data_IF_586225144888
#
_entry.id   IF_586225144888
#
_cell.length_a   1.000
_cell.length_b   1.000
_cell.length_c   1.000
_cell.angle_alpha   90.00
_cell.angle_beta   90.00
_cell.angle_gamma   90.00
#
_symmetry.space_group_name_H-M   'P 1'
#
loop_
_entity.id
_entity.type
_entity.pdbx_description
1 polymer ?
#
# COMPACT_ATOMS: atom_id res chain seq x y z
N UNK A 1 -8.13 27.97 -9.02
CA UNK A 1 -7.37 26.65 -8.14
C UNK A 1 -8.56 25.46 -7.61
N UNK A 2 -8.64 24.74 -8.64
CA UNK A 2 -8.97 23.61 -8.37
C UNK A 2 -8.70 22.95 -6.80
N UNK A 3 -9.52 23.05 -6.16
CA UNK A 3 -9.78 22.66 -4.82
C UNK A 3 -9.07 20.79 -4.94
N UNK A 4 -8.38 20.34 -4.04
CA UNK A 4 -8.07 19.55 -3.68
C UNK A 4 -9.54 18.14 -3.25
N UNK A 5 -9.92 19.15 -2.64
CA UNK A 5 -11.41 18.79 -1.75
C UNK A 5 -12.41 17.61 -2.55
N UNK A 6 -12.70 17.97 -3.82
CA UNK A 6 -13.89 17.55 -5.07
C UNK A 6 -13.47 16.26 -5.43
N UNK A 7 -12.37 15.87 -5.23
CA UNK A 7 -12.19 14.75 -5.74
C UNK A 7 -12.63 13.15 -5.75
N UNK A 8 -12.88 13.59 -3.98
CA UNK A 8 -13.09 11.99 -3.63
C UNK A 8 -15.12 11.70 -3.77
N UNK A 9 -15.45 12.62 -4.30
CA UNK A 9 -17.30 12.68 -5.34
C UNK A 9 -16.93 11.47 -5.94
N UNK A 10 -15.55 10.95 -7.02
CA UNK A 10 -15.34 10.59 -8.22
C UNK A 10 -14.61 9.70 -7.76
N UNK A 11 -14.56 8.94 -6.63
CA UNK A 11 -14.39 7.39 -6.00
C UNK A 11 -15.02 6.30 -6.52
N UNK A 12 -14.44 5.37 -7.32
CA UNK A 12 -14.76 4.07 -8.08
C UNK A 12 -15.84 3.30 -6.63
N UNK A 13 -17.07 2.72 -6.95
CA UNK A 13 -18.25 2.52 -5.96
C UNK A 13 -17.41 0.42 -6.11
N UNK A 14 -16.45 0.66 -7.05
CA UNK A 14 -16.17 -0.95 -7.69
C UNK A 14 -14.90 -1.03 -6.84
N UNK A 15 -14.21 -2.61 -6.59
CA UNK A 15 -12.87 -2.82 -5.97
C UNK A 15 -12.13 -2.91 -7.50
N UNK A 16 -11.21 -1.76 -7.85
CA UNK A 16 -10.08 -1.98 -8.60
C UNK A 16 -9.17 -2.82 -8.39
N UNK A 17 -8.05 -3.52 -9.45
CA UNK A 17 -7.38 -4.06 -9.01
C UNK A 17 -5.69 -3.04 -8.27
N UNK A 18 -5.10 -4.23 -7.15
CA UNK A 18 -4.21 -3.10 -7.43
C UNK A 18 -3.22 -2.82 -7.93
N UNK A 19 -1.93 -1.58 -7.09
CA UNK A 19 -1.03 -1.18 -8.22
C UNK A 19 -0.27 -1.62 -8.23
N UNK A 20 0.52 -2.61 -9.38
CA UNK A 20 1.70 -3.39 -9.43
C UNK A 20 2.13 -2.73 -10.52
N UNK A 21 3.61 -3.33 -10.32
CA UNK A 21 5.09 -3.66 -10.87
C UNK A 21 5.35 -1.95 -10.92
N UNK A 22 4.89 -0.84 -10.31
CA UNK A 22 5.87 0.36 -10.37
C UNK A 22 6.87 -0.07 -9.63
N UNK A 23 6.81 -1.12 -8.81
CA UNK A 23 8.17 -1.97 -7.54
C UNK A 23 9.34 -1.98 -8.25
N UNK A 24 9.23 -2.82 -9.19
CA UNK A 24 10.11 -3.24 -10.20
C UNK A 24 11.07 -2.68 -10.95
N UNK A 25 10.62 -1.09 -11.09
CA UNK A 25 11.53 -0.07 -11.85
C UNK A 25 12.72 0.28 -10.81
N UNK A 26 13.87 0.99 -10.95
CA UNK A 26 15.03 1.36 -10.49
C UNK A 26 14.32 3.10 -9.73
N UNK A 27 14.82 3.45 -8.61
CA UNK A 27 14.71 4.50 -8.43
C UNK A 27 15.67 5.62 -9.17
N UNK A 28 14.93 6.54 -9.40
CA UNK A 28 14.95 7.26 -10.65
C UNK A 28 15.90 8.64 -9.89
N UNK A 29 16.21 9.78 -10.62
CA UNK A 29 15.87 11.06 -10.27
C UNK A 29 14.70 11.89 -10.54
N UNK A 30 14.05 12.37 -10.34
CA UNK A 30 12.66 13.14 -10.33
C UNK A 30 12.77 13.72 -12.32
N UNK A 31 14.01 14.25 -12.51
CA UNK A 31 13.83 14.94 -13.66
C UNK A 31 13.66 13.84 -14.96
N UNK A 32 14.18 12.40 -14.58
CA UNK A 32 14.39 11.16 -15.30
C UNK A 32 12.60 10.23 -14.92
N UNK A 33 12.36 10.46 -13.51
CA UNK A 33 11.09 9.79 -13.33
C UNK A 33 9.97 10.41 -13.88
N UNK A 34 9.95 11.56 -14.49
CA UNK A 34 8.75 12.42 -14.79
C UNK A 34 8.68 12.47 -16.08
N UNK A 35 9.82 12.15 -16.87
CA UNK A 35 9.83 11.51 -18.52
C UNK A 35 8.51 11.40 -19.45
N UNK A 36 8.42 9.85 -18.65
CA UNK A 36 6.95 9.61 -18.89
C UNK A 36 5.47 10.66 -19.52
N UNK A 37 5.88 11.17 -18.74
CA UNK A 37 4.74 12.36 -18.00
C UNK A 37 4.81 13.73 -18.89
N UNK A 38 5.84 13.87 -19.26
CA UNK A 38 5.73 15.30 -20.43
C UNK A 38 4.58 15.33 -21.55
N UNK A 39 4.31 14.66 -21.70
CA UNK A 39 3.34 14.28 -23.38
C UNK A 39 1.78 14.83 -22.65
N UNK A 40 1.97 14.94 -21.31
CA UNK A 40 0.24 14.89 -20.42
C UNK A 40 0.16 16.44 -20.08
N UNK A 41 1.30 17.43 -20.55
CA UNK A 41 1.31 19.01 -19.88
C UNK A 41 1.71 19.75 -21.14
N UNK A 42 1.62 20.97 -20.86
CA UNK A 42 1.76 22.07 -22.05
C UNK A 42 3.66 21.56 -22.05
N UNK A 43 4.29 21.76 -23.34
CA UNK A 43 5.69 21.66 -23.22
C UNK A 43 6.49 22.59 -22.28
N UNK A 44 7.63 22.10 -21.38
CA UNK A 44 8.24 22.74 -20.99
C UNK A 44 8.41 22.94 -19.37
N UNK A 45 6.79 22.76 -19.44
CA UNK A 45 6.35 23.27 -17.61
C UNK A 45 6.17 22.68 -16.79
N UNK A 46 5.61 21.31 -17.29
CA UNK A 46 6.57 20.27 -16.04
C UNK A 46 8.22 20.18 -15.70
N UNK A 47 8.68 20.04 -16.69
CA UNK A 47 10.39 20.47 -16.18
C UNK A 47 10.91 21.63 -15.66
N UNK A 48 9.80 23.10 -15.95
CA UNK A 48 10.09 23.77 -15.36
C UNK A 48 9.73 23.80 -13.51
N UNK A 49 8.64 23.24 -13.48
CA UNK A 49 8.29 22.60 -12.15
C UNK A 49 9.39 22.02 -11.39
N UNK A 50 9.51 21.13 -12.00
CA UNK A 50 10.28 19.77 -11.69
C UNK A 50 11.81 21.07 -10.63
N UNK A 51 12.35 21.82 -11.86
CA UNK A 51 13.38 22.48 -11.78
C UNK A 51 13.35 23.53 -10.15
N UNK A 52 11.72 24.08 -10.33
CA UNK A 52 11.14 24.68 -9.05
C UNK A 52 11.56 23.91 -7.88
N UNK A 53 11.02 23.36 -7.89
CA UNK A 53 11.10 22.10 -6.32
C UNK A 53 11.92 21.49 -6.40
N UNK A 54 12.81 21.46 -6.84
CA UNK A 54 14.34 20.93 -6.60
C UNK A 54 15.24 22.29 -5.76
N UNK A 55 14.94 23.28 -6.45
CA UNK A 55 16.09 24.04 -5.84
C UNK A 55 15.38 24.44 -4.50
N UNK A 56 13.99 24.23 -4.50
CA UNK A 56 13.22 24.91 -2.74
C UNK A 56 13.92 23.35 -1.83
N UNK A 57 14.23 22.23 -2.49
CA UNK A 57 14.35 20.70 -1.85
C UNK A 57 15.82 20.38 -1.41
N UNK A 58 17.14 21.49 -1.41
CA UNK A 58 17.98 21.21 -1.53
C UNK A 58 18.34 20.76 -0.14
N UNK A 59 17.79 21.34 0.78
CA UNK A 59 18.14 20.57 2.62
C UNK A 59 16.60 19.53 3.04
N UNK A 60 16.24 18.81 2.33
CA UNK A 60 14.97 18.42 2.93
C UNK A 60 15.22 17.74 4.41
N UNK A 61 14.02 17.70 5.12
CA UNK A 61 13.63 17.28 5.92
C UNK A 61 13.80 15.43 6.20
N UNK A 62 13.26 15.25 7.26
CA UNK A 62 13.01 13.68 7.41
C UNK A 62 14.01 12.54 7.12
N UNK A 63 15.59 12.87 6.75
CA UNK A 63 16.22 12.17 5.86
C UNK A 63 15.69 11.62 4.35
N UNK A 64 15.20 12.49 4.18
CA UNK A 64 14.81 12.25 2.38
C UNK A 64 15.84 13.14 1.65
N UNK A 65 15.87 12.38 0.95
CA UNK A 65 16.74 12.74 -0.56
C UNK A 65 16.29 14.06 -0.99
N UNK A 66 16.53 15.20 -2.18
CA UNK A 66 16.55 16.13 -2.80
C UNK A 66 15.55 16.09 -3.66
N UNK A 67 15.51 14.66 -4.66
CA UNK A 67 14.56 14.29 -5.64
C UNK A 67 13.24 13.61 -4.42
N UNK A 68 13.47 12.80 -3.48
CA UNK A 68 12.17 12.29 -2.84
C UNK A 68 11.56 13.58 -2.17
N UNK A 69 11.92 14.59 -1.87
CA UNK A 69 11.31 15.91 -1.08
C UNK A 69 10.92 16.77 -2.26
N UNK A 70 11.31 16.44 -3.18
CA UNK A 70 10.97 17.52 -4.66
C UNK A 70 9.76 16.60 -4.72
N UNK A 71 9.81 15.40 -5.02
CA UNK A 71 8.78 14.59 -5.83
C UNK A 71 6.98 14.68 -4.98
N UNK A 72 7.01 15.20 -3.58
CA UNK A 72 6.06 15.34 -2.72
C UNK A 72 6.25 17.06 -2.90
N UNK A 73 6.93 17.29 -3.09
CA UNK A 73 6.60 18.85 -3.26
C UNK A 73 6.03 19.44 -4.91
N UNK A 74 6.55 18.64 -5.41
CA UNK A 74 5.79 18.64 -7.44
C UNK A 74 4.26 18.18 -7.18
N UNK A 75 3.67 16.87 -6.29
CA UNK A 75 2.35 16.84 -5.91
C UNK A 75 1.57 17.58 -5.41
N UNK A 76 2.45 18.42 -4.19
CA UNK A 76 1.14 19.60 -3.92
C UNK A 76 1.83 21.05 -4.82
N UNK A 77 2.46 21.15 -5.67
CA UNK A 77 2.54 22.27 -6.41
C UNK A 77 1.36 22.96 -6.75
N UNK A 78 1.19 24.31 -6.92
CA UNK A 78 -0.03 24.94 -7.49
C UNK A 78 0.57 24.90 -9.12
N UNK A 79 -0.23 24.81 -9.94
CA UNK A 79 -0.19 25.07 -11.54
C UNK A 79 -1.00 26.38 -11.57
N UNK A 80 -0.49 27.49 -12.17
CA UNK A 80 -0.89 28.68 -12.33
C UNK A 80 -2.49 28.51 -13.30
N UNK A 81 -3.53 28.75 -13.25
CA UNK A 81 -4.40 28.33 -14.17
C UNK A 81 -4.91 26.80 -14.20
N UNK A 82 -6.24 27.27 -14.88
CA UNK A 82 -7.09 25.96 -15.68
C UNK A 82 -6.85 24.64 -15.81
N UNK A 83 -5.59 24.42 -15.72
CA UNK A 83 -4.61 23.41 -16.09
C UNK A 83 -4.79 22.58 -15.39
N UNK A 84 -4.79 21.05 -15.56
CA UNK A 84 -4.42 19.87 -15.16
C UNK A 84 -3.52 19.73 -14.42
N UNK A 85 -3.25 19.86 -12.99
CA UNK A 85 -2.39 19.87 -12.27
C UNK A 85 -1.57 18.38 -12.26
N UNK A 86 -0.29 17.98 -11.98
CA UNK A 86 0.01 16.55 -11.63
C UNK A 86 -0.72 16.07 -10.55
N UNK A 87 -1.07 16.68 -9.26
CA UNK A 87 -2.30 16.11 -8.24
C UNK A 87 -3.62 15.88 -8.68
N UNK A 88 -3.98 16.39 -10.14
CA UNK A 88 -5.54 16.05 -10.96
C UNK A 88 -5.00 15.33 -11.67
N UNK A 89 -4.27 15.44 -12.47
CA UNK A 89 -4.13 13.48 -13.17
C UNK A 89 -3.70 12.68 -12.70
N UNK A 90 -2.84 12.71 -11.46
CA UNK A 90 -2.54 11.53 -11.16
C UNK A 90 -3.23 10.92 -10.27
N UNK A 91 -4.44 11.67 -9.52
CA UNK A 91 -5.47 11.03 -8.61
C UNK A 91 -6.83 10.56 -9.56
N UNK A 92 -6.55 11.48 -10.75
CA UNK A 92 -7.99 10.94 -12.17
C UNK A 92 -7.47 9.23 -12.38
N UNK A 93 -6.10 8.88 -12.61
CA UNK A 93 -5.62 7.92 -12.92
C UNK A 93 -5.62 6.64 -12.29
N UNK A 94 -4.86 7.29 -10.79
CA UNK A 94 -5.26 6.22 -9.97
C UNK A 94 -7.10 5.75 -9.65
N UNK A 95 -8.00 6.41 -9.97
CA UNK A 95 -9.14 6.22 -9.85
C UNK A 95 -9.50 5.15 -11.35
N UNK A 96 -8.75 5.17 -11.98
CA UNK A 96 -9.69 4.17 -13.43
C UNK A 96 -8.77 3.09 -13.16
N UNK A 97 -10.54 2.49 -13.91
CA UNK A 97 -10.26 0.88 -13.92
C UNK A 97 -9.32 0.21 -14.55
N UNK A 98 -9.00 0.76 -15.93
CA UNK A 98 -7.58 0.20 -16.51
C UNK A 98 -6.55 0.92 -15.97
N UNK A 99 -5.91 -0.41 -15.58
CA UNK A 99 -4.55 -0.16 -14.78
C UNK A 99 -3.53 0.47 -15.21
N UNK A 100 -3.28 -0.34 -17.02
CA UNK A 100 -2.34 0.16 -17.76
C UNK A 100 -2.19 1.62 -17.63
N UNK A 101 -3.31 1.87 -17.92
CA UNK A 101 -3.45 3.68 -17.62
C UNK A 101 -2.08 4.35 -16.80
N UNK A 102 -1.81 3.01 -15.63
CA UNK A 102 -0.76 3.78 -14.30
C UNK A 102 0.53 3.65 -15.01
N UNK A 103 0.62 2.97 -16.48
CA UNK A 103 2.60 2.70 -16.55
C UNK A 103 3.18 3.76 -16.96
N UNK A 104 3.09 4.88 -17.66
CA UNK A 104 3.72 6.36 -17.96
C UNK A 104 3.68 6.37 -16.24
N UNK A 105 3.53 6.24 -15.38
CA UNK A 105 3.44 6.86 -13.77
C UNK A 105 4.26 6.25 -12.88
N UNK A 106 5.10 5.09 -13.39
CA UNK A 106 5.53 4.00 -12.60
C UNK A 106 6.72 4.20 -12.26
N UNK A 107 7.62 5.12 -12.87
CA UNK A 107 8.59 5.78 -12.30
C UNK A 107 8.97 7.15 -11.24
N UNK A 108 7.67 8.04 -11.32
CA UNK A 108 7.15 8.89 -10.60
C UNK A 108 6.57 8.69 -9.30
N UNK A 109 5.64 7.19 -9.27
CA UNK A 109 4.81 6.53 -8.30
C UNK A 109 6.19 5.95 -7.58
N UNK A 110 7.13 5.53 -8.35
CA UNK A 110 8.25 4.57 -7.38
C UNK A 110 8.84 5.47 -6.89
N UNK A 111 9.35 6.94 -6.90
CA UNK A 111 9.96 7.97 -5.89
C UNK A 111 9.14 8.16 -5.21
N UNK A 112 8.15 8.60 -5.60
CA UNK A 112 7.20 9.80 -4.59
C UNK A 112 6.44 8.38 -3.59
N UNK A 113 6.41 7.38 -3.56
CA UNK A 113 5.46 6.30 -3.10
C UNK A 113 7.13 5.74 -2.16
N UNK A 114 7.89 5.63 -2.26
CA UNK A 114 9.15 5.57 -2.02
C UNK A 114 9.42 6.72 -0.47
N UNK A 115 9.59 7.69 -1.02
CA UNK A 115 10.03 8.91 -0.33
C UNK A 115 8.74 9.07 1.08
N UNK A 116 7.27 9.26 0.71
CA UNK A 116 6.62 8.76 1.51
C UNK A 116 6.17 7.76 2.60
N UNK A 117 6.97 6.34 2.36
CA UNK A 117 7.25 5.36 3.14
C UNK A 117 8.13 5.36 4.48
N UNK A 118 9.03 6.54 3.61
CA UNK A 118 10.36 6.88 4.42
C UNK A 118 9.76 7.91 5.65
N UNK A 119 8.48 8.62 5.56
CA UNK A 119 8.22 9.14 6.56
C UNK A 119 7.68 9.05 7.69
N UNK A 120 7.41 9.14 8.91
CA UNK A 120 6.75 8.99 9.99
C UNK A 120 5.52 8.28 9.37
N UNK A 121 4.73 7.36 10.56
CA UNK A 121 3.28 7.19 10.38
C UNK A 121 2.29 7.72 11.37
N UNK A 122 1.56 8.39 10.66
CA UNK A 122 0.86 9.56 11.69
C UNK A 122 -0.81 7.68 12.33
N UNK A 123 -0.63 7.60 13.68
CA UNK A 123 -1.50 6.71 14.32
C UNK A 123 -1.91 7.65 15.30
N UNK A 124 -3.50 8.31 14.53
CA UNK A 124 -4.08 9.35 15.20
C UNK A 124 -5.55 9.76 14.86
N UNK A 125 -6.41 10.01 14.88
CA UNK A 125 -7.80 10.93 13.98
C UNK A 125 -7.30 12.02 13.34
N UNK A 126 -7.21 11.54 12.10
CA UNK A 126 -7.20 12.89 11.41
C UNK A 126 -9.24 13.33 10.64
N UNK A 127 -9.15 14.69 9.71
CA UNK A 127 -9.86 14.76 9.09
C UNK A 127 -9.67 15.05 7.85
N UNK A 128 -10.76 14.97 6.98
CA UNK A 128 -11.13 15.76 5.91
C UNK A 128 -12.34 16.18 5.57
N UNK A 129 -12.54 17.10 4.82
CA UNK A 129 -13.57 18.30 4.30
C UNK A 129 -14.17 18.26 3.09
N UNK A 130 -15.32 17.79 2.08
CA UNK A 130 -15.70 17.95 1.11
C UNK A 130 -16.92 19.09 1.36
N UNK A 131 -17.22 20.31 -0.13
CA UNK A 131 -18.01 20.98 0.43
C UNK A 131 -19.35 20.35 -0.91
N UNK A 132 -19.66 18.98 -0.49
CA UNK A 132 -20.69 18.19 -0.96
C UNK A 132 -20.92 17.49 -0.23
N UNK A 133 -22.52 16.94 -0.08
CA UNK A 133 -23.05 16.16 0.81
C UNK A 133 -22.80 14.69 -0.18
N UNK A 134 -21.87 13.77 0.25
CA UNK A 134 -21.76 12.66 -0.41
C UNK A 134 -21.97 11.43 0.79
N UNK A 135 -23.02 11.84 1.82
CA UNK A 135 -23.19 11.00 2.96
C UNK A 135 -24.32 9.08 2.48
N UNK A 136 -24.92 9.64 1.52
CA UNK A 136 -25.61 8.63 0.89
C UNK A 136 -24.50 7.37 0.36
N UNK A 137 -23.39 7.94 -0.27
CA UNK A 137 -22.22 7.04 -0.52
C UNK A 137 -21.35 5.97 0.54
N UNK A 138 -21.68 6.39 1.84
CA UNK A 138 -21.67 5.78 3.00
C UNK A 138 -22.32 5.12 4.18
N UNK A 139 -22.59 4.17 3.79
CA UNK A 139 -23.34 3.64 4.35
C UNK A 139 -23.00 2.77 5.91
N UNK A 140 -23.53 2.75 6.38
CA UNK A 140 -23.07 1.76 8.46
C UNK A 140 -22.56 0.75 8.24
N UNK A 141 -21.33 0.72 8.51
CA UNK A 141 -20.60 -1.02 8.68
C UNK A 141 -20.39 -1.56 7.20
N UNK A 142 -20.26 -0.67 6.08
CA UNK A 142 -19.97 -1.23 4.90
C UNK A 142 -18.16 -0.63 4.69
N UNK A 143 -17.43 -1.63 3.76
CA UNK A 143 -16.04 -1.16 3.82
C UNK A 143 -16.09 -0.75 1.89
N UNK A 144 -14.83 0.24 2.10
CA UNK A 144 -14.68 0.82 1.19
C UNK A 144 -13.48 1.05 0.76
N UNK A 145 -12.96 1.60 -0.49
CA UNK A 145 -11.42 2.21 -0.57
C UNK A 145 -11.51 3.64 -1.08
N UNK A 146 -10.51 4.10 -1.06
CA UNK A 146 -10.26 5.47 -1.40
C UNK A 146 -9.44 5.20 -2.67
N UNK A 147 -9.17 4.90 -4.18
CA UNK A 147 -8.16 4.84 -4.87
C UNK A 147 -7.12 5.81 -5.15
N UNK A 148 -7.65 6.99 -4.77
CA UNK A 148 -6.41 8.44 -5.36
C UNK A 148 -6.08 8.33 -3.63
N UNK A 149 -5.04 9.06 -4.01
CA UNK A 149 -4.24 9.95 -2.75
C UNK A 149 -5.00 10.19 -2.12
N UNK A 150 -5.09 10.96 -0.52
CA UNK A 150 -6.44 11.64 0.25
C UNK A 150 -5.84 12.32 0.98
N UNK A 151 -5.86 13.66 0.98
CA UNK A 151 -5.24 14.81 1.41
C UNK A 151 -6.24 14.98 2.81
N UNK A 152 -5.61 15.03 4.20
CA UNK A 152 -6.27 14.91 5.39
C UNK A 152 -5.29 16.09 6.05
N UNK A 153 -5.88 16.57 7.15
CA UNK A 153 -5.20 17.73 7.86
C UNK A 153 -5.67 16.61 9.53
N UNK A 154 -4.67 17.78 10.67
CA UNK A 154 -4.91 17.14 12.19
C UNK A 154 -5.78 17.89 12.63
N UNK A 155 -5.94 19.30 12.04
CA UNK A 155 -6.44 20.22 12.36
C UNK A 155 -8.24 20.74 12.07
N UNK A 156 -8.92 20.47 12.92
CA UNK A 156 -10.28 21.02 12.46
C UNK A 156 -10.66 22.59 12.10
N UNK A 157 -9.43 23.32 12.51
CA UNK A 157 -9.96 24.99 11.96
C UNK A 157 -9.42 25.47 10.19
N UNK A 158 -8.31 24.10 9.86
CA UNK A 158 -7.97 24.31 8.56
C UNK A 158 -8.86 24.06 7.74
N UNK A 159 -10.27 23.08 8.32
CA UNK A 159 -11.23 22.60 7.62
C UNK A 159 -12.05 23.20 7.63
N UNK A 160 -12.35 24.84 8.31
CA UNK A 160 -13.61 25.41 8.76
C UNK A 160 -13.09 26.63 7.30
N UNK A 161 -11.81 26.41 7.17
CA UNK A 161 -11.35 28.07 5.76
C UNK A 161 -12.10 27.67 4.82
N UNK A 162 -12.75 28.47 3.83
CA UNK A 162 -13.22 28.51 2.28
C UNK A 162 -12.04 28.09 1.67
N UNK A 163 -11.34 27.53 1.69
CA UNK A 163 -10.36 26.94 0.23
C UNK A 163 -11.07 25.52 1.21
N UNK A 164 -11.60 24.68 1.92
CA UNK A 164 -11.70 23.31 2.45
C UNK A 164 -12.57 23.07 2.31
N UNK A 165 -13.39 23.13 3.63
CA UNK A 165 -14.61 22.65 3.74
C UNK A 165 -16.08 24.07 3.83
N UNK A 166 -15.46 25.30 4.35
CA UNK A 166 -15.91 26.40 4.85
C UNK A 166 -17.20 25.94 5.73
N UNK A 167 -18.14 27.62 6.00
CA UNK A 167 -19.14 27.09 7.24
C UNK A 167 -20.26 27.01 6.73
N UNK A 168 -20.68 26.68 5.58
CA UNK A 168 -22.08 26.75 4.75
C UNK A 168 -22.18 26.12 4.13
N UNK A 169 -23.22 25.65 3.59
CA UNK A 169 -23.88 25.21 2.34
C UNK A 169 -23.73 23.28 2.55
N UNK A 170 -24.20 22.90 1.18
CA UNK A 170 -23.65 21.08 1.73
C UNK A 170 -22.59 20.71 1.77
N UNK A 171 -22.20 20.09 2.78
CA UNK A 171 -20.72 19.49 2.81
C UNK A 171 -20.04 18.87 4.12
N UNK A 172 -19.16 17.41 3.56
CA UNK A 172 -19.37 16.58 4.38
C UNK A 172 -17.97 16.29 5.22
N UNK A 173 -17.52 15.82 5.83
CA UNK A 173 -16.37 15.94 7.27
C UNK A 173 -16.29 14.50 7.38
N UNK A 174 -15.00 14.27 7.27
CA UNK A 174 -14.54 12.92 8.02
C UNK A 174 -13.84 12.65 9.05
N UNK A 175 -13.81 12.03 9.60
CA UNK A 175 -12.80 11.95 11.09
C UNK A 175 -12.49 10.65 10.82
N UNK A 176 -11.48 10.55 10.32
CA UNK A 176 -10.79 9.18 10.25
C UNK A 176 -9.48 8.42 11.52
N UNK A 177 -10.10 7.71 11.48
CA UNK A 177 -8.89 7.14 12.79
C UNK A 177 -7.78 6.13 11.88
N UNK A 178 -6.72 6.46 11.92
CA UNK A 178 -5.75 6.21 10.74
C UNK A 178 -4.80 6.03 11.22
N UNK A 179 -3.57 4.81 11.10
CA UNK A 179 -3.00 4.52 11.02
C UNK A 179 -1.55 4.27 10.26
N UNK A 180 -1.62 4.82 9.38
CA UNK A 180 -0.80 4.56 8.07
C UNK A 180 -0.76 6.24 6.90
N UNK A 181 -1.30 7.22 7.96
CA UNK A 181 -1.17 8.26 7.37
C UNK A 181 0.35 8.79 7.04
N UNK A 182 0.49 9.84 6.42
CA UNK A 182 2.15 10.65 6.06
C UNK A 182 1.86 11.83 5.98
N UNK A 183 2.81 12.83 7.16
CA UNK A 183 2.38 14.47 7.34
C UNK A 183 3.45 14.42 6.28
N UNK A 184 3.06 15.44 5.25
CA UNK A 184 4.00 16.01 3.94
C UNK A 184 4.50 17.35 4.29
N UNK A 185 3.81 17.96 5.52
CA UNK A 185 3.85 19.38 6.03
C UNK A 185 5.16 20.01 5.62
N UNK A 186 6.64 19.69 6.18
CA UNK A 186 7.73 19.78 5.92
C UNK A 186 8.63 19.49 3.96
N UNK A 187 7.31 19.03 2.95
CA UNK A 187 7.92 18.66 1.81
C UNK A 187 6.41 19.25 1.31
N UNK A 188 5.66 19.42 1.48
CA UNK A 188 4.35 20.20 0.49
C UNK A 188 4.74 21.87 0.54
N UNK A 189 4.36 21.83 -0.88
CA UNK A 189 4.61 23.41 -1.39
C UNK A 189 4.07 24.83 -0.22
N UNK A 190 2.98 24.04 -0.10
CA UNK A 190 2.32 24.58 1.21
C UNK A 190 2.40 24.30 2.51
N UNK A 191 3.32 25.11 3.12
CA UNK A 191 3.61 23.99 4.44
C UNK A 191 2.72 24.41 5.57
N UNK A 192 2.17 25.46 5.67
CA UNK A 192 0.58 25.80 6.15
C UNK A 192 -0.25 25.36 6.33
N UNK A 193 -0.53 23.86 5.72
CA UNK A 193 -2.07 23.56 5.23
C UNK A 193 -2.03 22.16 6.20
N UNK A 194 -0.93 21.85 6.76
CA UNK A 194 -0.81 20.70 8.29
C UNK A 194 -1.00 19.25 7.29
N UNK A 195 -0.75 19.04 5.74
CA UNK A 195 -1.29 18.44 4.96
C UNK A 195 -0.84 16.77 5.57
N UNK A 196 -1.72 15.97 5.65
CA UNK A 196 -1.07 14.22 5.83
C UNK A 196 -1.98 13.76 5.25
N UNK A 197 -1.17 12.95 4.00
CA UNK A 197 -1.66 11.86 2.93
C UNK A 197 -1.79 10.65 3.84
N UNK A 198 -3.02 10.16 3.20
CA UNK A 198 -3.64 8.80 2.87
C UNK A 198 -2.85 8.23 1.30
N UNK A 199 -2.28 6.97 1.81
CA UNK A 199 -2.06 6.37 0.63
C UNK A 199 -3.19 6.30 -0.53
N UNK A 200 -2.78 5.61 -1.73
CA UNK A 200 -3.39 5.00 -2.87
C UNK A 200 -4.60 3.49 -2.39
N UNK A 201 -5.70 3.48 -2.47
CA UNK A 201 -5.76 2.01 -1.85
C UNK A 201 -6.52 2.24 -0.31
N UNK A 202 -6.55 3.12 0.25
CA UNK A 202 -6.63 3.58 1.42
C UNK A 202 -8.03 2.89 1.65
N UNK A 203 -8.12 1.58 2.57
CA UNK A 203 -8.91 0.72 2.57
C UNK A 203 -10.09 1.01 4.32
N UNK A 204 -11.30 1.24 4.85
CA UNK A 204 -11.68 1.74 5.60
C UNK A 204 -13.13 0.86 5.52
N UNK A 205 -13.59 0.80 7.01
CA UNK A 205 -15.03 0.24 7.01
C UNK A 205 -15.90 2.07 8.07
N UNK A 206 -17.04 2.49 7.52
CA UNK A 206 -17.45 2.96 7.94
C UNK A 206 -18.33 2.70 9.04
N UNK A 207 -18.18 3.49 10.28
CA UNK A 207 -18.43 3.76 11.64
C UNK A 207 -19.11 4.04 12.35
N UNK A 208 -20.06 5.37 11.20
CA UNK A 208 -21.09 6.18 11.44
C UNK A 208 -21.37 7.12 10.26
N UNK A 209 -22.61 7.55 10.51
CA UNK A 209 -23.16 8.49 9.32
C UNK A 209 -24.07 9.36 9.46
N UNK A 210 -23.82 10.84 10.06
CA UNK A 210 -24.88 11.58 11.14
C UNK A 210 -24.77 12.95 9.90
N UNK A 211 -26.18 12.90 9.85
CA UNK A 211 -26.40 14.26 9.11
C UNK A 211 -26.78 15.28 10.64
N UNK A 212 -25.77 16.28 10.65
CA UNK A 212 -26.02 17.59 11.96
C UNK A 212 -26.77 18.36 11.41
N UNK A 213 -27.98 18.42 10.28
CA UNK A 213 -28.50 19.75 10.13
C UNK A 213 -27.73 20.57 9.25
N UNK A 214 -28.33 21.73 8.59
CA UNK A 214 -28.00 22.88 7.28
C UNK A 214 -26.79 22.23 6.60
N UNK A 215 -27.27 21.18 6.12
CA UNK A 215 -26.19 20.60 5.23
C UNK A 215 -24.85 20.06 5.56
N UNK A 216 -24.81 19.99 6.81
CA UNK A 216 -23.63 19.13 7.07
C UNK A 216 -23.30 17.80 7.63
N UNK A 217 -23.14 16.63 6.87
CA UNK A 217 -22.97 15.46 7.35
C UNK A 217 -21.49 15.53 8.09
N UNK A 218 -21.42 14.37 8.95
CA UNK A 218 -20.19 13.69 10.09
C UNK A 218 -20.31 12.03 9.05
N UNK A 219 -19.13 11.62 9.08
CA UNK A 219 -18.58 10.24 8.91
C UNK A 219 -17.51 10.10 9.20
N UNK A 220 -17.91 8.73 10.22
CA UNK A 220 -16.62 8.18 10.83
C UNK A 220 -15.83 6.96 10.11
N UNK A 221 -14.74 7.05 9.69
CA UNK A 221 -14.31 5.71 8.88
C UNK A 221 -13.01 5.22 9.96
N UNK A 222 -12.95 4.21 10.19
CA UNK A 222 -11.92 3.51 10.46
C UNK A 222 -10.95 2.99 9.90
N UNK A 223 -9.74 3.28 9.49
CA UNK A 223 -8.68 2.21 8.52
C UNK A 223 -8.95 0.78 9.23
N UNK A 224 -8.52 0.01 8.33
CA UNK A 224 -9.01 -1.47 8.10
C UNK A 224 -7.04 -1.69 7.33
N UNK A 225 -6.79 -2.88 6.88
CA UNK A 225 -5.85 -3.33 6.32
C UNK A 225 -6.14 -3.89 4.88
N UNK A 226 -5.94 -3.20 4.26
CA UNK A 226 -6.49 -3.40 2.88
C UNK A 226 -5.89 -5.12 2.47
N UNK A 227 -6.95 -5.58 2.00
CA UNK A 227 -7.01 -7.02 0.99
C UNK A 227 -6.29 -6.76 -0.03
N UNK A 228 -5.49 -5.90 -0.75
CA UNK A 228 -4.66 -5.23 -1.95
C UNK A 228 -3.27 -4.95 -1.51
N UNK A 229 -3.33 -4.20 -0.32
CA UNK A 229 -1.98 -3.66 0.29
C UNK A 229 -1.30 -5.16 0.25
N UNK A 230 -2.06 -6.82 0.45
CA UNK A 230 -1.14 -7.61 0.79
C UNK A 230 -0.78 -8.07 -0.24
N UNK A 231 -1.52 -8.39 -1.57
CA UNK A 231 -0.84 -7.85 -3.17
C UNK A 231 0.01 -7.36 -2.99
N UNK A 232 0.38 -6.55 -2.87
CA UNK A 232 1.30 -5.05 -2.97
C UNK A 232 2.32 -4.76 -2.22
N UNK A 233 2.74 -5.89 -1.13
CA UNK A 233 3.39 -5.81 -0.88
C UNK A 233 4.57 -6.17 -0.81
N UNK A 234 5.68 -5.75 -1.33
CA UNK A 234 6.75 -6.21 -1.81
C UNK A 234 7.14 -7.71 -1.13
N UNK A 235 7.01 -8.60 -1.82
CA UNK A 235 7.33 -10.17 -1.04
C UNK A 235 8.69 -9.76 -0.26
N UNK A 236 8.53 -9.82 0.95
CA UNK A 236 9.81 -10.13 1.71
C UNK A 236 10.28 -11.01 1.01
N UNK A 237 11.90 -10.77 1.12
CA UNK A 237 13.35 -12.16 0.63
C UNK A 237 13.01 -12.62 1.38
N UNK A 238 12.75 -13.89 1.63
CA UNK A 238 12.89 -15.37 2.20
C UNK A 238 11.59 -16.28 2.08
N UNK A 239 11.12 -16.48 3.51
CA UNK A 239 10.47 -17.86 3.35
C UNK A 239 8.83 -17.03 2.92
N UNK A 240 7.87 -17.52 2.29
CA UNK A 240 6.61 -17.42 2.07
C UNK A 240 5.90 -18.90 2.16
N UNK A 241 4.48 -18.48 2.65
CA UNK A 241 3.30 -19.67 3.08
C UNK A 241 2.56 -19.50 2.08
N UNK A 242 1.73 -20.38 1.29
CA UNK A 242 0.34 -20.05 0.99
C UNK A 242 -0.88 -21.20 1.58
N UNK A 243 -1.87 -20.54 1.44
CA UNK A 243 -2.88 -21.12 1.79
C UNK A 243 -4.36 -20.37 1.69
N UNK A 244 -5.31 -21.42 2.09
CA UNK A 244 -6.71 -20.83 1.66
C UNK A 244 -7.51 -20.11 2.94
N UNK A 245 -7.93 -18.68 2.84
CA UNK A 245 -9.07 -18.34 3.89
C UNK A 245 -10.20 -18.82 3.65
N UNK A 246 -10.89 -19.36 5.00
CA UNK A 246 -11.47 -20.20 4.96
C UNK A 246 -12.93 -19.52 6.07
N UNK A 247 -12.35 -18.24 6.50
CA UNK A 247 -13.59 -17.01 7.14
C UNK A 247 -14.63 -17.26 6.00
N UNK A 248 -16.06 -17.56 6.01
CA UNK A 248 -16.89 -16.51 5.32
C UNK A 248 -17.20 -15.45 5.02
N UNK A 249 -16.87 -14.74 6.19
CA UNK A 249 -16.99 -12.93 6.57
C UNK A 249 -15.87 -12.40 6.20
N UNK A 250 -15.13 -13.33 5.16
CA UNK A 250 -13.70 -12.50 5.29
C UNK A 250 -13.35 -11.87 3.70
N UNK A 251 -13.39 -11.10 3.24
CA UNK A 251 -13.47 -10.77 1.91
C UNK A 251 -12.27 -11.49 0.52
N UNK A 252 -11.70 -12.41 1.41
CA UNK A 252 -10.33 -13.30 1.14
C UNK A 252 -10.90 -14.64 0.89
N UNK A 253 -11.87 -15.03 1.53
CA UNK A 253 -13.00 -16.21 1.37
C UNK A 253 -12.67 -17.15 0.25
N UNK A 254 -12.31 -18.22 0.67
CA UNK A 254 -11.99 -19.55 -0.30
C UNK A 254 -10.90 -18.85 -1.81
N UNK A 255 -10.11 -17.69 -1.09
CA UNK A 255 -8.70 -17.48 -2.52
C UNK A 255 -7.40 -17.96 -1.53
N UNK A 256 -6.62 -17.82 -2.67
CA UNK A 256 -5.34 -17.82 -2.06
C UNK A 256 -4.82 -16.77 -1.52
N UNK A 257 -3.90 -16.76 -0.25
CA UNK A 257 -3.61 -15.85 -0.02
C UNK A 257 -2.14 -16.00 0.66
N UNK A 258 -1.03 -15.49 0.68
CA UNK A 258 0.80 -15.70 0.97
C UNK A 258 0.82 -14.86 2.37
N UNK A 259 0.92 -15.37 3.46
CA UNK A 259 2.11 -15.28 4.33
C UNK A 259 3.54 -15.07 4.49
N UNK A 260 4.25 -13.85 4.18
CA UNK A 260 5.71 -14.12 4.06
C UNK A 260 5.87 -13.92 5.86
N UNK A 261 7.01 -15.18 5.97
CA UNK A 261 7.64 -14.71 7.25
C UNK A 261 9.44 -13.88 6.84
N UNK A 262 9.94 -13.89 5.52
CA UNK A 262 10.80 -13.09 5.50
C UNK A 262 12.19 -14.26 5.43
N UNK A 263 13.35 -13.62 5.45
CA UNK A 263 14.79 -14.04 5.98
C UNK A 263 14.80 -14.95 7.45
N UNK A 264 14.23 -16.15 7.70
CA UNK A 264 14.52 -16.58 8.84
C UNK A 264 14.49 -18.10 8.88
N UNK A 265 14.85 -18.54 9.79
CA UNK A 265 15.10 -20.07 10.37
C UNK A 265 13.26 -20.71 10.84
N UNK A 266 12.76 -21.72 10.15
CA UNK A 266 11.28 -22.08 10.32
C UNK A 266 11.46 -23.60 10.32
N UNK A 267 11.04 -24.34 11.52
CA UNK A 267 10.59 -25.50 11.80
C UNK A 267 9.74 -25.77 11.30
N UNK A 268 9.33 -26.24 10.21
CA UNK A 268 7.77 -26.29 9.49
C UNK A 268 6.78 -27.16 10.35
N UNK A 269 7.09 -28.15 11.06
CA UNK A 269 6.19 -29.08 11.66
C UNK A 269 5.81 -28.37 13.26
N UNK A 270 6.56 -27.53 13.71
CA UNK A 270 6.07 -26.64 14.61
C UNK A 270 6.31 -25.46 14.49
N UNK A 271 6.55 -24.75 14.04
CA UNK A 271 6.62 -23.33 13.28
C UNK A 271 5.26 -22.89 12.56
N UNK A 272 4.43 -23.84 12.11
CA UNK A 272 2.95 -23.17 11.27
C UNK A 272 2.15 -23.47 11.97
N UNK A 273 2.22 -22.65 12.97
CA UNK A 273 0.77 -22.79 13.89
C UNK A 273 -0.05 -21.06 13.91
N UNK A 274 -1.17 -21.28 14.63
CA UNK A 274 -2.27 -20.41 14.81
C UNK A 274 -1.71 -18.96 15.05
N UNK A 275 -0.92 -18.57 15.42
CA UNK A 275 -0.56 -17.12 16.02
C UNK A 275 0.51 -16.91 14.45
N UNK A 276 0.87 -17.76 13.86
CA UNK A 276 2.14 -17.44 12.42
C UNK A 276 1.66 -17.56 10.98
N UNK A 277 0.44 -18.22 11.26
CA UNK A 277 -0.03 -18.76 9.85
C UNK A 277 -1.96 -18.07 9.92
N UNK A 278 -2.02 -16.74 10.20
CA UNK A 278 -3.35 -16.28 10.35
C UNK A 278 -3.64 -15.16 8.74
N UNK A 279 -4.78 -15.63 8.47
CA UNK A 279 -5.08 -14.68 7.16
C UNK A 279 -4.93 -13.40 7.51
N UNK A 280 -4.52 -12.71 7.08
CA UNK A 280 -3.56 -11.03 6.94
C UNK A 280 -4.99 -10.10 7.13
N UNK A 281 -5.78 -10.31 6.62
CA UNK A 281 -7.18 -9.46 6.41
C UNK A 281 -8.19 -10.05 8.14
N UNK A 282 -8.86 -11.28 7.64
CA UNK A 282 -9.51 -11.41 9.33
C UNK A 282 -8.79 -12.16 10.73
N UNK A 283 -7.42 -12.11 10.49
CA UNK A 283 -6.73 -12.91 11.61
C UNK A 283 -6.92 -14.33 11.82
N UNK A 284 -7.87 -15.14 11.08
CA UNK A 284 -8.27 -16.20 11.69
C UNK A 284 -7.11 -16.94 11.27
N UNK A 285 -7.09 -18.28 11.73
CA UNK A 285 -5.99 -19.15 11.10
C UNK A 285 -6.44 -19.33 9.58
N UNK A 286 -5.10 -19.76 9.03
CA UNK A 286 -5.03 -20.49 7.45
C UNK A 286 -4.40 -21.67 7.50
N UNK A 287 -5.14 -22.39 7.21
CA UNK A 287 -3.91 -24.15 6.99
C UNK A 287 -3.28 -24.14 5.87
N UNK A 288 -1.83 -24.18 6.03
CA UNK A 288 -0.78 -24.13 5.26
C UNK A 288 -1.08 -25.23 4.10
N UNK A 289 -0.69 -24.72 3.18
CA UNK A 289 -0.92 -25.91 1.63
C UNK A 289 0.37 -25.73 1.15
N UNK A 290 0.92 -24.76 0.67
CA UNK A 290 2.44 -24.80 0.45
C UNK A 290 3.52 -24.05 1.17
N UNK A 291 4.49 -23.73 1.16
CA UNK A 291 5.49 -22.67 1.04
C UNK A 291 6.67 -22.72 -0.11
N UNK A 292 7.36 -21.73 0.57
CA UNK A 292 8.15 -21.19 -1.08
C UNK A 292 9.16 -20.14 -0.50
N UNK A 293 9.99 -20.08 -1.61
CA UNK A 293 11.11 -18.78 -1.38
C UNK A 293 10.84 -17.69 -2.26
N UNK A 294 11.28 -16.75 -2.29
CA UNK A 294 11.38 -15.33 -3.06
C UNK A 294 12.76 -14.58 -2.76
N UNK A 295 13.37 -13.66 -3.80
CA UNK A 295 14.53 -12.99 -3.70
C UNK A 295 15.66 -13.67 -2.37
N UNK A 296 15.92 -14.20 -1.99
CA UNK A 296 16.89 -15.50 -1.27
C UNK A 296 17.47 -15.94 -1.71
N UNK A 297 18.63 -16.56 -0.72
CA UNK A 297 19.03 -17.57 -0.89
C UNK A 297 18.45 -18.90 -0.05
N UNK A 298 18.04 -19.93 -0.24
CA UNK A 298 17.34 -21.13 0.95
C UNK A 298 18.10 -22.25 1.07
N UNK A 299 17.83 -22.88 2.36
CA UNK A 299 18.35 -24.67 2.26
C UNK A 299 17.21 -24.91 3.24
N UNK A 300 17.17 -26.04 2.55
CA UNK A 300 16.27 -27.09 3.61
C UNK A 300 17.51 -27.96 4.52
N UNK A 301 16.83 -28.29 5.69
CA UNK A 301 17.37 -30.15 5.91
C UNK A 301 16.29 -30.67 6.87
N UNK A 302 16.85 -31.66 7.47
CA UNK A 302 15.52 -32.72 8.19
C UNK A 302 15.69 -33.90 8.37
N UNK A 303 14.79 -34.79 9.07
CA UNK A 303 14.91 -36.22 9.46
C UNK A 303 13.61 -36.77 9.09
N UNK A 304 13.61 -37.63 8.33
CA UNK A 304 12.65 -38.55 7.63
C UNK A 304 12.64 -39.92 7.91
N UNK A 305 11.09 -40.52 7.79
CA UNK A 305 11.42 -42.02 7.35
C UNK A 305 10.79 -42.45 6.08
N UNK A 306 11.26 -43.12 5.16
CA UNK A 306 10.58 -43.14 3.99
C UNK A 306 9.65 -44.39 4.16
N UNK A 307 9.64 -45.31 5.11
CA UNK A 307 8.76 -46.26 5.86
C UNK A 307 8.68 -46.02 6.84
N UNK A 308 7.32 -46.48 7.63
CA UNK A 308 7.20 -46.81 9.57
C UNK A 308 8.16 -47.38 10.02
N UNK A 309 8.71 -48.49 8.96
CA UNK A 309 9.73 -50.10 9.49
C UNK A 309 11.00 -49.34 9.30
N UNK A 310 11.76 -48.59 8.74
CA UNK A 310 12.74 -47.71 8.02
C UNK A 310 13.60 -46.96 9.52
N UNK A 311 14.70 -47.14 9.75
CA UNK A 311 15.00 -46.22 10.92
C UNK A 311 15.44 -44.35 10.14
N UNK A 312 15.09 -43.94 10.69
CA UNK A 312 15.26 -42.28 10.63
C UNK A 312 16.26 -41.58 9.31
N UNK A 313 16.58 -41.06 8.87
CA UNK A 313 17.38 -40.43 7.83
C UNK A 313 17.55 -39.02 7.67
N UNK A 314 18.86 -38.49 8.00
CA UNK A 314 18.63 -36.99 7.94
C UNK A 314 19.67 -36.96 6.57
N UNK A 315 18.69 -35.96 5.84
CA UNK A 315 19.32 -35.16 4.82
C UNK A 315 18.47 -33.69 4.83
N UNK A 316 19.28 -33.04 3.43
CA UNK A 316 19.59 -31.25 3.47
C UNK A 316 19.94 -31.54 1.79
N UNK A 317 19.85 -30.12 1.61
CA UNK A 317 20.34 -29.37 0.46
C UNK A 317 21.14 -28.19 0.67
N UNK A 318 21.98 -27.81 -0.42
CA UNK A 318 23.21 -26.75 -0.29
C UNK A 318 22.34 -25.61 -0.81
N UNK A 319 22.79 -24.44 0.24
CA UNK A 319 22.23 -23.05 -0.53
C UNK A 319 21.82 -22.67 -1.92
N UNK A 320 20.50 -22.58 -1.98
CA UNK A 320 20.22 -22.23 -3.52
C UNK A 320 20.10 -20.75 -3.52
N UNK A 321 20.11 -19.96 -4.68
CA UNK A 321 19.78 -18.20 -5.08
C UNK A 321 18.25 -18.85 -5.58
N UNK A 322 17.37 -17.72 -5.45
CA UNK A 322 16.19 -17.73 -6.00
C UNK A 322 15.93 -16.00 -6.20
N UNK A 323 15.87 -15.78 -7.38
CA UNK A 323 14.75 -14.38 -7.87
C UNK A 323 13.18 -14.11 -7.67
N UNK A 324 12.94 -15.64 -8.19
CA UNK A 324 11.64 -15.61 -8.56
C UNK A 324 10.74 -16.53 -7.37
N UNK A 325 9.23 -17.05 -7.19
CA UNK A 325 8.92 -17.53 -6.83
C UNK A 325 9.13 -19.33 -6.85
N UNK A 326 10.21 -19.50 -6.08
CA UNK A 326 9.84 -21.13 -5.53
C UNK A 326 9.86 -21.91 -4.61
N UNK A 327 9.19 -23.10 -5.25
CA UNK A 327 8.09 -23.53 -3.90
C UNK A 327 9.30 -24.92 -4.10
N UNK A 328 9.02 -25.33 -2.15
CA UNK A 328 9.45 -26.33 -1.89
C UNK A 328 8.84 -27.57 -2.72
N UNK A 329 9.57 -28.44 -3.05
CA UNK A 329 9.44 -29.63 -3.52
C UNK A 329 9.85 -31.07 -2.58
N UNK A 330 8.88 -31.61 -1.50
CA UNK A 330 9.75 -32.59 -0.92
C UNK A 330 9.63 -33.55 -2.73
N UNK A 331 11.05 -34.00 -2.59
CA UNK A 331 10.77 -35.32 -3.72
C UNK A 331 10.51 -36.20 -3.38
N UNK A 332 9.45 -36.41 -3.67
CA UNK A 332 8.35 -37.57 -3.68
C UNK A 332 7.78 -38.03 -4.79
N UNK A 333 7.78 -39.46 -5.30
CA UNK A 333 7.43 -40.04 -6.43
C UNK A 333 5.61 -40.17 -5.84
N UNK A 334 5.06 -40.58 -6.35
CA UNK A 334 3.70 -39.94 -5.88
C UNK A 334 2.84 -41.73 -5.35
N UNK A 335 3.77 -42.50 -4.27
CA UNK A 335 3.83 -43.35 -3.64
C UNK A 335 4.53 -43.42 -2.15
N UNK A 336 5.08 -42.49 -2.02
CA UNK A 336 5.90 -42.50 -0.95
C UNK A 336 5.03 -42.42 0.48
N UNK A 337 4.91 -43.18 1.49
CA UNK A 337 4.63 -42.80 2.88
C UNK A 337 5.61 -42.08 3.95
N UNK A 338 6.44 -41.10 3.36
CA UNK A 338 7.15 -40.58 3.87
C UNK A 338 6.86 -39.65 4.93
N UNK A 339 7.56 -40.27 6.20
CA UNK A 339 7.30 -39.22 7.49
C UNK A 339 7.95 -38.30 7.85
N UNK A 340 7.96 -36.88 7.75
CA UNK A 340 9.10 -35.90 8.11
C UNK A 340 9.13 -36.32 9.66
N UNK A 341 10.26 -36.22 10.92
CA UNK A 341 9.82 -36.07 12.20
C UNK A 341 10.44 -34.70 12.43
N UNK A 342 11.68 -34.18 11.29
CA UNK A 342 11.56 -32.82 11.86
C UNK A 342 12.00 -31.96 10.02
N UNK A 343 11.88 -30.81 9.66
CA UNK A 343 11.79 -30.47 8.53
C UNK A 343 12.30 -29.09 9.16
N UNK A 344 13.22 -27.98 8.64
CA UNK A 344 13.73 -27.20 8.76
C UNK A 344 14.09 -26.27 7.58
N UNK A 345 13.58 -25.31 7.33
CA UNK A 345 13.64 -24.74 6.44
C UNK A 345 14.43 -22.97 6.90
N UNK A 346 15.58 -22.56 5.75
CA UNK A 346 16.30 -21.29 6.42
C UNK A 346 16.08 -20.60 5.09
N UNK A 347 16.46 -19.40 5.16
CA UNK A 347 16.42 -18.19 3.93
C UNK A 347 17.36 -17.05 4.73
N UNK A 348 17.67 -16.46 3.98
CA UNK A 348 18.91 -15.45 4.21
C UNK A 348 18.83 -14.64 2.91
N UNK A 349 19.33 -13.23 3.14
CA UNK A 349 19.35 -12.46 2.30
C UNK A 349 20.57 -12.88 0.97
N UNK A 350 20.65 -12.92 -0.23
CA UNK A 350 21.70 -12.89 -0.96
C UNK A 350 22.86 -11.98 -0.85
N UNK A 351 24.17 -12.84 -0.35
CA UNK A 351 24.94 -11.67 -0.16
C UNK A 351 25.47 -10.98 -1.40
N UNK A 352 25.30 -9.95 -2.01
CA UNK A 352 25.85 -9.22 -3.17
C UNK A 352 27.33 -9.47 -3.27
#
# INVERSE_FOLDING_TARGET
MIPRVFDIAREPQQVLSAIDGYQNGPLLPLEIAIKPLIPFFEEGTLERNVWIVKERCQNPSDNLTVNESASIMLYTFNWDTNEKSLYYLLNETLRMEKRDKLRPWFSYLKLFLTALNRLPRINDTIFRGVKLDISSQYILGKRQFWWGLSSCTDSMDVLQSEQYCGKGGPRTIFFIKCTSGRSIKRHSFYSVEEEILLMPGFYFEIHSSNDLGNGLHFIKLHEKVSPHVMLAVPEKPGIFIEGICRNTECSLYDKDIRISFGCCCLDVLVGLDEKNCMCPLCFEYTEPLKFGFIHCSWRWSGRKKDKPSTPPVNCSNDWINTDVPTYFQSNNDSDSTTTWLKLVIEAREISS
#
